data_IF_927950668431
#
_entry.id   IF_927950668431
#
_cell.length_a   1.000
_cell.length_b   1.000
_cell.length_c   1.000
_cell.angle_alpha   90.00
_cell.angle_beta   90.00
_cell.angle_gamma   90.00
#
_symmetry.space_group_name_H-M   'P 1'
#
loop_
_entity.id
_entity.type
_entity.pdbx_description
1 polymer ?
#
# COMPACT_ATOMS: atom_id res chain seq x y z
N UNK A 1 21.54 -8.00 -14.89
CA UNK A 1 20.44 -7.93 -15.50
C UNK A 1 19.44 -6.86 -14.95
N UNK A 2 18.88 -5.64 -15.60
CA UNK A 2 18.20 -4.54 -14.98
C UNK A 2 17.30 -5.13 -14.47
N UNK A 3 17.32 -4.33 -12.85
CA UNK A 3 16.17 -4.00 -11.70
C UNK A 3 15.30 -3.20 -11.68
N UNK A 4 14.12 -3.08 -11.29
CA UNK A 4 13.24 -2.33 -11.09
C UNK A 4 12.77 -2.39 -9.48
N UNK A 5 12.66 -0.93 -9.28
CA UNK A 5 11.99 -1.05 -7.75
C UNK A 5 10.81 0.15 -7.68
N UNK A 6 9.60 -0.21 -6.81
CA UNK A 6 8.71 0.81 -6.72
C UNK A 6 9.20 1.19 -4.72
N UNK A 7 9.23 2.56 -5.37
CA UNK A 7 9.65 3.15 -4.24
C UNK A 7 8.29 3.82 -3.50
N UNK A 8 8.20 3.32 -1.69
CA UNK A 8 6.83 4.33 -1.00
C UNK A 8 6.91 5.77 -1.03
N UNK A 9 6.20 6.20 -0.51
CA UNK A 9 5.91 7.90 -0.48
C UNK A 9 7.15 8.34 1.36
N UNK A 10 7.25 7.47 1.58
CA UNK A 10 8.40 7.34 2.91
C UNK A 10 9.69 7.47 2.32
N UNK A 11 9.61 7.14 1.32
CA UNK A 11 11.25 7.02 0.57
C UNK A 11 11.58 8.38 -0.19
N UNK A 12 10.72 9.37 -0.59
CA UNK A 12 10.57 10.52 -1.07
C UNK A 12 11.12 11.42 -0.42
N UNK A 13 10.20 11.42 0.57
CA UNK A 13 9.99 12.29 1.84
C UNK A 13 11.57 12.27 2.12
N UNK A 14 12.18 11.15 2.58
CA UNK A 14 13.60 11.27 2.82
C UNK A 14 14.69 12.14 2.07
N UNK A 15 14.32 11.39 0.58
CA UNK A 15 14.88 12.04 -0.17
C UNK A 15 14.89 13.19 -0.38
N UNK A 16 13.94 13.99 -0.09
CA UNK A 16 13.73 15.57 -0.41
C UNK A 16 14.19 15.83 0.96
N UNK A 17 14.21 15.59 2.47
CA UNK A 17 15.21 15.67 3.36
C UNK A 17 16.70 15.69 3.52
N UNK A 18 17.02 15.05 2.18
CA UNK A 18 18.51 14.53 2.05
C UNK A 18 19.10 13.48 3.29
N UNK A 19 18.35 12.67 4.08
CA UNK A 19 18.44 11.97 5.03
C UNK A 19 18.65 10.33 3.84
N UNK A 20 18.31 10.63 2.64
CA UNK A 20 18.62 9.27 1.80
C UNK A 20 18.56 9.66 0.63
N UNK A 21 20.01 8.95 -0.51
CA UNK A 21 19.87 9.25 -1.61
C UNK A 21 20.00 7.90 -2.26
N UNK A 22 19.45 8.35 -3.90
CA UNK A 22 19.65 7.06 -4.78
C UNK A 22 20.64 5.71 -4.77
N UNK A 23 22.09 7.01 -4.33
CA UNK A 23 23.47 5.81 -4.61
C UNK A 23 22.93 5.09 -3.03
N UNK A 24 22.66 5.47 -1.73
CA UNK A 24 22.42 4.78 -0.65
C UNK A 24 21.56 3.64 -1.19
N UNK A 25 20.32 4.25 -2.12
CA UNK A 25 19.26 2.37 -2.27
C UNK A 25 20.58 1.84 -3.21
N UNK A 26 20.82 2.07 -4.27
CA UNK A 26 22.30 0.95 -5.02
C UNK A 26 22.88 0.24 -4.15
N UNK A 27 23.38 0.69 -3.31
CA UNK A 27 24.35 0.39 -2.25
C UNK A 27 24.51 -0.88 -1.56
N UNK A 28 23.04 -0.36 -1.03
CA UNK A 28 22.15 -1.01 0.51
C UNK A 28 21.37 -2.36 -0.21
N UNK A 29 20.86 -2.08 -1.12
CA UNK A 29 20.02 -3.01 -1.94
C UNK A 29 20.28 -3.62 -2.92
N UNK A 30 20.67 -3.17 -4.04
CA UNK A 30 20.96 -3.89 -5.29
C UNK A 30 21.42 -2.74 -6.21
N UNK A 31 22.50 -3.39 -6.23
CA UNK A 31 23.22 -2.28 -7.71
C UNK A 31 23.02 -2.50 -9.15
N UNK A 32 21.92 -2.97 -9.30
CA UNK A 32 21.57 -3.42 -10.50
C UNK A 32 20.22 -2.60 -10.55
N UNK A 33 19.82 -1.92 -9.77
CA UNK A 33 18.54 -1.10 -10.04
C UNK A 33 18.62 0.18 -10.64
N UNK A 34 18.40 -0.17 -11.94
CA UNK A 34 18.30 0.89 -12.91
C UNK A 34 16.69 1.65 -13.09
N UNK A 35 15.86 1.40 -12.76
CA UNK A 35 14.24 1.78 -12.76
C UNK A 35 13.58 1.99 -11.47
N UNK A 36 13.47 3.18 -10.88
CA UNK A 36 12.23 3.27 -9.99
C UNK A 36 11.27 4.06 -10.58
N UNK A 37 10.35 2.94 -10.14
CA UNK A 37 8.84 3.55 -10.67
C UNK A 37 8.07 4.11 -9.25
N UNK A 38 6.82 5.44 -9.62
CA UNK A 38 5.99 6.18 -8.96
C UNK A 38 4.48 5.54 -9.58
N UNK A 39 3.22 5.86 -8.58
CA UNK A 39 2.01 5.87 -9.12
C UNK A 39 1.34 6.79 -8.57
N UNK A 40 0.18 7.03 -9.08
CA UNK A 40 -1.07 8.33 -8.54
C UNK A 40 -0.99 8.34 -7.20
N UNK A 41 -1.30 6.87 -6.61
CA UNK A 41 -1.26 6.97 -5.21
C UNK A 41 -0.04 7.92 -3.92
N UNK A 42 1.20 8.19 -4.76
CA UNK A 42 2.30 9.13 -4.76
C UNK A 42 1.49 10.88 -4.62
N UNK A 43 1.14 10.89 -5.54
CA UNK A 43 0.38 12.13 -5.93
C UNK A 43 -0.66 12.33 -5.19
N UNK A 44 -1.93 11.11 -5.31
CA UNK A 44 -2.68 11.58 -4.28
C UNK A 44 -2.43 11.61 -2.44
N UNK A 45 -1.44 10.93 -2.05
CA UNK A 45 -1.05 11.34 -0.53
C UNK A 45 -0.32 12.78 -0.14
N UNK A 46 0.41 12.76 -1.34
CA UNK A 46 0.91 14.55 -1.17
C UNK A 46 -0.26 15.42 -1.20
N UNK A 47 -1.40 15.19 -1.95
CA UNK A 47 -2.35 15.91 -1.95
C UNK A 47 -3.21 16.52 -0.09
N UNK A 48 -2.63 14.85 0.42
CA UNK A 48 -3.02 15.28 1.95
C UNK A 48 -2.06 15.96 2.80
N UNK A 49 -1.10 16.60 2.12
CA UNK A 49 0.12 17.03 2.98
C UNK A 49 -0.55 18.54 3.49
N UNK A 50 -0.53 18.37 5.07
CA UNK A 50 -0.97 19.63 5.44
C UNK A 50 -0.07 20.65 5.54
N UNK A 51 -1.19 22.33 5.28
CA UNK A 51 -0.07 23.14 5.42
C UNK A 51 -1.12 24.15 5.63
N UNK A 52 -0.85 25.22 6.04
CA UNK A 52 -1.69 26.34 6.31
C UNK A 52 -2.49 27.43 5.17
N UNK A 53 -1.59 27.10 4.20
CA UNK A 53 -1.97 28.08 3.18
C UNK A 53 -2.31 26.94 1.53
N UNK A 54 -3.05 27.14 0.82
CA UNK A 54 -2.96 26.69 -0.21
C UNK A 54 -1.90 27.15 -1.47
N UNK A 55 -0.92 28.20 -1.59
CA UNK A 55 0.34 28.41 -2.01
C UNK A 55 1.37 27.79 -1.59
N UNK A 56 1.08 27.38 0.42
CA UNK A 56 2.46 26.35 0.85
C UNK A 56 2.12 25.03 0.51
N UNK A 57 0.69 24.62 -0.04
CA UNK A 57 0.70 23.33 -0.06
C UNK A 57 1.44 23.18 -1.84
N UNK A 58 0.50 24.26 -2.61
CA UNK A 58 1.10 23.84 -4.06
C UNK A 58 2.77 23.82 -4.34
N UNK A 59 3.40 24.62 -3.64
CA UNK A 59 5.20 24.69 -3.02
C UNK A 59 5.55 22.98 -2.60
N UNK A 60 4.98 22.39 -1.63
CA UNK A 60 5.07 21.08 -1.45
C UNK A 60 4.85 20.03 -2.21
N UNK A 61 3.44 20.53 -2.85
CA UNK A 61 3.43 19.60 -4.19
C UNK A 61 4.47 19.81 -5.36
N UNK A 62 4.96 20.70 -5.56
CA UNK A 62 6.13 21.03 -6.86
C UNK A 62 7.39 20.27 -6.22
N UNK A 63 7.49 20.92 -4.95
CA UNK A 63 8.65 20.23 -4.61
C UNK A 63 8.73 18.48 -4.83
N UNK A 64 7.57 17.88 -4.12
CA UNK A 64 7.42 16.30 -4.26
C UNK A 64 7.45 16.11 -5.97
N UNK A 65 6.72 16.44 -6.43
CA UNK A 65 6.80 15.94 -8.20
C UNK A 65 8.07 16.42 -8.66
N UNK A 66 8.85 16.87 -8.59
CA UNK A 66 9.86 17.46 -9.13
C UNK A 66 11.14 16.54 -8.20
N UNK A 67 11.08 16.13 -6.83
CA UNK A 67 11.75 14.77 -6.58
C UNK A 67 11.33 13.19 -7.29
N UNK A 68 10.02 13.12 -6.87
CA UNK A 68 9.53 11.89 -8.05
C UNK A 68 9.84 12.33 -9.24
N UNK A 69 10.21 13.15 -10.24
CA UNK A 69 10.68 13.48 -11.26
C UNK A 69 12.08 12.96 -11.22
N UNK A 70 12.86 13.77 -10.97
CA UNK A 70 14.45 13.01 -10.80
C UNK A 70 14.74 11.91 -10.26
N UNK A 71 14.31 11.34 -9.54
CA UNK A 71 14.15 9.68 -9.07
C UNK A 71 13.99 8.73 -9.99
N UNK A 72 12.61 8.62 -10.46
CA UNK A 72 12.02 7.77 -11.06
C UNK A 72 12.20 7.76 -12.64
N UNK A 73 12.85 9.32 -13.34
CA UNK A 73 12.97 10.02 -14.63
C UNK A 73 11.39 9.61 -15.45
N UNK A 74 10.35 10.28 -14.88
CA UNK A 74 9.02 9.85 -14.88
C UNK A 74 8.11 8.34 -15.15
N UNK A 75 9.11 7.36 -14.65
CA UNK A 75 8.53 5.84 -15.03
C UNK A 75 7.08 5.62 -13.89
N UNK A 76 6.59 5.85 -14.53
CA UNK A 76 5.26 5.55 -14.02
C UNK A 76 4.37 4.41 -14.35
N UNK A 77 3.70 3.55 -13.23
CA UNK A 77 2.59 2.80 -13.13
C UNK A 77 1.18 3.64 -13.22
N UNK A 78 0.82 2.90 -14.55
CA UNK A 78 -0.70 3.45 -14.16
C UNK A 78 -1.50 2.19 -14.80
N UNK A 79 -2.76 2.56 -13.50
CA UNK A 79 -3.76 1.17 -13.30
C UNK A 79 -4.79 1.89 -14.42
N UNK A 80 -4.83 0.79 -15.51
CA UNK A 80 -6.13 1.50 -16.58
C UNK A 80 -7.25 0.65 -15.93
N UNK A 81 -8.60 1.54 -15.77
CA UNK A 81 -9.66 1.25 -15.37
C UNK A 81 -10.41 1.47 -17.36
N UNK A 82 -11.36 0.30 -17.04
CA UNK A 82 -12.11 -1.14 -16.53
C UNK A 82 -11.00 -2.30 -16.13
N UNK A 83 -10.32 -2.24 -16.78
CA UNK A 83 -9.42 -3.36 -17.05
C UNK A 83 -8.42 -4.23 -16.05
N UNK A 84 -8.34 -3.27 -15.00
CA UNK A 84 -7.13 -3.97 -13.80
C UNK A 84 -6.17 -3.95 -14.50
N UNK A 85 -5.53 -3.55 -15.43
CA UNK A 85 -4.34 -3.84 -16.25
C UNK A 85 -3.43 -2.19 -15.89
N UNK A 86 -1.98 -2.78 -15.23
CA UNK A 86 -0.93 -1.95 -14.81
C UNK A 86 0.41 -1.96 -16.40
N UNK A 87 -0.05 -0.95 -16.14
CA UNK A 87 1.26 -0.24 -17.41
C UNK A 87 2.52 0.17 -16.95
N UNK A 88 3.22 -0.10 -17.44
CA UNK A 88 4.75 0.64 -17.80
C UNK A 88 5.14 2.42 -18.25
N UNK A 89 4.54 2.88 -18.08
CA UNK A 89 5.01 4.26 -18.76
C UNK A 89 5.69 5.08 -18.57
N UNK A 90 5.79 6.48 -19.45
CA UNK A 90 6.58 7.95 -18.70
C UNK A 90 5.62 8.53 -18.86
N UNK A 91 5.23 9.23 -17.67
CA UNK A 91 4.81 10.40 -17.26
C UNK A 91 4.94 11.32 -16.25
N UNK A 92 5.05 12.33 -16.74
CA UNK A 92 5.39 13.53 -15.77
C UNK A 92 4.50 13.37 -14.45
N UNK A 93 5.06 13.60 -13.13
CA UNK A 93 4.08 13.51 -11.63
C UNK A 93 2.88 14.44 -12.31
N UNK A 94 3.60 16.05 -12.63
CA UNK A 94 2.59 16.99 -12.59
C UNK A 94 1.34 17.05 -13.86
N UNK A 95 1.53 16.02 -14.65
CA UNK A 95 0.42 15.67 -15.90
C UNK A 95 -0.23 15.03 -14.79
N UNK A 96 0.18 13.62 -14.22
CA UNK A 96 -1.01 12.35 -13.65
C UNK A 96 -1.31 13.34 -12.46
N UNK A 97 -0.82 14.22 -12.32
CA UNK A 97 -2.03 14.64 -10.79
C UNK A 97 -2.89 15.61 -11.15
N UNK A 98 -2.79 16.65 -12.47
CA UNK A 98 -3.97 17.42 -13.19
C UNK A 98 -5.04 16.28 -13.60
N UNK A 99 -5.00 14.88 -13.83
CA UNK A 99 -5.81 13.82 -14.49
C UNK A 99 -6.52 13.38 -13.51
N UNK A 100 -5.86 13.28 -12.17
CA UNK A 100 -6.65 12.71 -11.04
C UNK A 100 -7.52 13.16 -10.15
N UNK A 101 -7.57 14.39 -9.94
CA UNK A 101 -8.20 14.95 -9.17
C UNK A 101 -9.04 15.69 -9.75
N UNK A 102 -9.74 14.90 -10.68
CA UNK A 102 -11.00 15.64 -11.65
C UNK A 102 -12.10 14.89 -10.68
N UNK A 103 -11.91 13.87 -10.11
CA UNK A 103 -12.88 12.88 -9.77
C UNK A 103 -13.26 12.73 -7.62
N UNK A 104 -13.75 13.68 -7.08
CA UNK A 104 -14.54 13.99 -5.32
C UNK A 104 -14.74 12.91 -5.55
N UNK A 105 -15.60 12.20 -6.09
CA UNK A 105 -16.40 11.26 -5.72
C UNK A 105 -16.02 10.01 -4.70
N UNK A 106 -14.84 9.38 -5.47
CA UNK A 106 -13.99 7.93 -5.40
C UNK A 106 -13.72 8.81 -3.66
N UNK A 107 -13.00 9.76 -3.60
CA UNK A 107 -12.80 10.54 -2.22
C UNK A 107 -13.35 10.22 -1.30
N UNK A 108 -14.67 10.36 -1.10
CA UNK A 108 -15.90 10.37 -0.13
C UNK A 108 -16.23 9.44 0.01
N UNK A 109 -16.40 8.50 -1.02
CA UNK A 109 -17.04 6.95 -0.99
C UNK A 109 -16.00 5.91 -0.12
N UNK A 110 -14.67 6.03 -0.49
CA UNK A 110 -13.61 5.34 0.26
C UNK A 110 -13.16 5.80 1.83
N UNK A 111 -14.23 7.33 2.01
CA UNK A 111 -13.80 7.40 3.49
C UNK A 111 -15.14 7.01 4.29
N UNK A 112 -16.13 7.26 3.47
CA UNK A 112 -17.45 6.56 3.96
C UNK A 112 -17.17 4.85 4.41
N UNK A 113 -16.38 3.80 3.30
CA UNK A 113 -16.36 2.55 3.37
C UNK A 113 -15.30 2.15 4.57
N UNK A 114 -14.52 3.09 5.22
CA UNK A 114 -13.23 3.34 6.31
C UNK A 114 -13.74 2.88 7.52
N UNK A 115 -14.72 3.20 8.07
CA UNK A 115 -15.59 4.12 9.16
C UNK A 115 -16.32 2.90 9.85
N UNK A 116 -16.66 2.23 8.89
CA UNK A 116 -18.02 1.38 9.50
C UNK A 116 -17.54 -0.09 10.63
N UNK A 117 -16.42 0.00 10.87
CA UNK A 117 -15.86 -0.64 12.14
C UNK A 117 -15.02 -0.21 12.69
N UNK A 118 -15.76 -0.32 13.82
CA UNK A 118 -15.05 0.72 15.65
C UNK A 118 -13.92 -0.24 15.78
N UNK A 119 -12.94 0.41 17.11
CA UNK A 119 -12.27 -0.43 17.55
C UNK A 119 -12.69 -1.56 18.59
N UNK A 120 -13.83 -0.88 19.67
CA UNK A 120 -14.41 -2.14 20.24
C UNK A 120 -14.84 -3.56 19.27
N UNK A 121 -15.74 -3.10 18.13
CA UNK A 121 -15.77 -4.38 17.59
C UNK A 121 -14.25 -5.01 16.89
N UNK A 122 -13.47 -4.53 16.83
CA UNK A 122 -12.55 -5.03 16.05
C UNK A 122 -11.80 -5.78 17.40
N UNK A 123 -11.81 -5.22 18.75
CA UNK A 123 -11.17 -5.72 19.89
C UNK A 123 -12.25 -7.18 19.81
N UNK A 124 -13.51 -6.98 20.10
CA UNK A 124 -14.44 -8.34 19.77
C UNK A 124 -14.02 -9.27 19.07
N UNK A 125 -14.12 -9.57 18.05
CA UNK A 125 -13.31 -10.18 17.01
C UNK A 125 -12.09 -10.86 17.17
N UNK A 126 -11.04 -10.16 17.91
CA UNK A 126 -9.97 -10.55 17.84
C UNK A 126 -9.92 -11.66 19.28
N UNK A 127 -10.82 -11.25 19.91
CA UNK A 127 -10.89 -12.08 21.79
C UNK A 127 -11.98 -13.18 20.94
N UNK A 128 -12.78 -13.10 20.06
CA UNK A 128 -13.95 -14.53 19.38
C UNK A 128 -12.75 -15.63 18.59
N UNK A 129 -11.61 -14.54 18.13
CA UNK A 129 -10.91 -15.73 17.16
C UNK A 129 -9.77 -16.18 18.36
N UNK A 130 -9.67 -15.61 19.42
CA UNK A 130 -8.47 -16.13 20.49
C UNK A 130 -7.24 -15.75 19.59
N UNK A 131 -6.87 -14.74 18.73
CA UNK A 131 -5.89 -14.25 18.44
C UNK A 131 -5.54 -13.15 19.30
N UNK A 132 -4.07 -13.35 19.58
CA UNK A 132 -3.27 -12.44 20.86
C UNK A 132 -2.22 -11.71 19.50
N UNK A 133 -2.29 -10.16 19.34
CA UNK A 133 -1.74 -8.97 18.73
C UNK A 133 -0.43 -9.49 18.86
N UNK A 134 -0.06 -9.16 19.88
CA UNK A 134 1.64 -9.44 20.21
C UNK A 134 2.28 -10.38 19.64
N UNK A 135 1.47 -11.71 19.79
CA UNK A 135 2.55 -13.06 19.35
C UNK A 135 1.98 -12.89 18.01
N UNK A 136 1.20 -12.69 16.76
CA UNK A 136 0.98 -12.54 15.58
C UNK A 136 2.05 -11.75 14.90
N UNK A 137 2.57 -10.65 15.49
CA UNK A 137 3.53 -9.69 15.28
C UNK A 137 4.34 -10.37 14.68
N UNK A 138 5.27 -11.49 15.38
CA UNK A 138 6.04 -12.48 14.91
C UNK A 138 6.31 -13.15 14.34
N UNK A 139 5.05 -13.87 14.00
CA UNK A 139 4.71 -14.63 12.54
C UNK A 139 5.32 -14.15 11.38
N UNK A 140 5.87 -15.02 10.51
CA UNK A 140 6.39 -15.32 9.61
C UNK A 140 4.99 -14.90 8.18
N UNK A 141 5.27 -14.60 7.27
CA UNK A 141 3.55 -14.68 6.32
C UNK A 141 2.69 -16.02 6.51
N UNK A 142 3.89 -17.05 6.44
CA UNK A 142 2.91 -18.21 5.72
C UNK A 142 1.98 -18.40 7.28
N UNK A 143 2.84 -18.33 8.25
CA UNK A 143 2.25 -18.54 10.01
C UNK A 143 1.08 -17.87 10.03
N UNK A 144 1.35 -16.46 10.16
CA UNK A 144 -0.02 -15.71 10.10
C UNK A 144 -1.49 -16.13 9.14
N UNK A 145 -1.15 -16.48 7.90
CA UNK A 145 -2.09 -17.03 7.17
C UNK A 145 -2.55 -18.38 7.59
N UNK A 146 -1.77 -19.15 7.45
CA UNK A 146 -2.08 -20.59 8.61
C UNK A 146 -3.01 -20.27 9.85
N UNK A 147 -2.60 -19.11 10.87
CA UNK A 147 -3.56 -18.98 11.58
C UNK A 147 -4.35 -18.39 12.08
N UNK A 148 -4.85 -17.25 10.58
CA UNK A 148 -6.47 -16.80 10.29
C UNK A 148 -6.98 -18.01 9.98
N UNK A 149 -6.54 -19.33 8.62
CA UNK A 149 -7.69 -19.85 8.33
C UNK A 149 -7.46 -20.98 9.39
N UNK A 150 -6.60 -21.29 10.49
CA UNK A 150 -7.30 -22.29 11.12
C UNK A 150 -8.58 -21.74 12.33
N UNK A 151 -8.88 -20.52 12.01
CA UNK A 151 -10.12 -19.63 12.74
C UNK A 151 -11.56 -19.95 11.58
N UNK A 152 -11.28 -20.69 10.73
CA UNK A 152 -12.34 -20.91 9.57
C UNK A 152 -13.94 -20.99 9.92
N UNK A 153 -13.71 -21.59 11.19
CA UNK A 153 -15.05 -21.90 11.58
C UNK A 153 -15.67 -20.95 11.92
N UNK A 154 -14.80 -20.06 12.75
CA UNK A 154 -15.91 -18.87 13.37
C UNK A 154 -15.77 -17.78 12.23
N UNK A 155 -15.40 -18.03 11.04
CA UNK A 155 -15.47 -17.09 9.96
C UNK A 155 -16.22 -17.50 8.99
N UNK A 156 -17.35 -18.60 9.28
CA UNK A 156 -18.20 -18.87 8.69
C UNK A 156 -17.94 -20.05 7.54
N UNK A 157 -16.93 -21.06 7.69
CA UNK A 157 -16.29 -21.48 7.06
C UNK A 157 -14.94 -21.41 5.86
N UNK A 158 -14.78 -19.85 5.58
CA UNK A 158 -14.32 -19.17 4.13
C UNK A 158 -12.76 -19.54 5.34
N UNK A 159 -11.81 -19.09 4.25
CA UNK A 159 -10.14 -18.81 4.49
C UNK A 159 -10.57 -17.19 4.63
N UNK A 160 -8.87 -16.79 5.12
CA UNK A 160 -8.37 -15.59 4.63
C UNK A 160 -9.23 -15.15 3.25
N UNK A 161 -8.63 -15.29 2.49
CA UNK A 161 -8.83 -15.60 0.37
C UNK A 161 -9.65 -15.58 0.39
N UNK A 162 -10.86 -17.00 0.88
CA UNK A 162 -11.95 -17.02 0.24
C UNK A 162 -13.06 -15.64 0.94
N UNK A 163 -12.63 -15.35 2.23
CA UNK A 163 -13.99 -13.90 2.53
C UNK A 163 -13.68 -13.03 1.91
N UNK A 164 -12.43 -12.53 1.27
CA UNK A 164 -12.34 -11.44 0.19
C UNK A 164 -13.34 -11.85 -1.06
N UNK A 165 -12.55 -12.97 -1.73
CA UNK A 165 -12.91 -13.25 -3.11
C UNK A 165 -14.87 -13.30 -3.03
N UNK A 166 -15.56 -13.64 -1.86
CA UNK A 166 -16.78 -13.78 -1.09
C UNK A 166 -17.33 -12.03 -1.39
N UNK A 167 -17.23 -11.17 -0.59
CA UNK A 167 -16.77 -10.26 -0.50
C UNK A 167 -16.81 -9.16 -1.68
N UNK A 168 -15.92 -9.70 -2.60
CA UNK A 168 -16.03 -9.09 -3.80
C UNK A 168 -17.47 -9.52 -4.98
N UNK A 169 -17.24 -10.68 -4.94
CA UNK A 169 -18.73 -11.42 -5.11
C UNK A 169 -19.62 -11.19 -4.98
N UNK A 170 -20.20 -10.64 -4.21
CA UNK A 170 -21.79 -9.82 -3.32
C UNK A 170 -21.53 -8.47 -3.79
N UNK A 171 -20.32 -7.77 -4.13
CA UNK A 171 -20.86 -6.78 -4.36
C UNK A 171 -21.28 -5.59 -5.47
N UNK A 172 -21.98 -4.68 -5.74
CA UNK A 172 -22.34 -4.34 -6.68
C UNK A 172 -21.40 -4.51 -8.24
N UNK A 173 -19.85 -3.83 -7.57
CA UNK A 173 -19.08 -3.71 -8.50
C UNK A 173 -17.94 -4.86 -9.01
N UNK A 174 -18.64 -5.90 -7.75
CA UNK A 174 -17.48 -6.98 -7.98
C UNK A 174 -16.53 -7.47 -8.92
N UNK A 175 -17.72 -7.57 -10.19
CA UNK A 175 -16.35 -7.64 -11.62
C UNK A 175 -15.76 -6.90 -11.68
N UNK A 176 -15.61 -5.57 -11.62
CA UNK A 176 -15.11 -4.57 -12.00
C UNK A 176 -13.79 -4.47 -10.79
N UNK A 177 -13.73 -5.40 -9.65
CA UNK A 177 -12.44 -5.24 -8.63
C UNK A 177 -11.41 -6.14 -9.38
N UNK A 178 -10.43 -5.64 -9.40
CA UNK A 178 -9.18 -6.49 -9.39
C UNK A 178 -8.49 -6.26 -8.56
N UNK A 179 -7.27 -6.92 -8.55
CA UNK A 179 -5.92 -6.91 -7.22
C UNK A 179 -5.63 -6.24 -6.67
N UNK A 180 -6.18 -5.08 -7.03
CA UNK A 180 -5.69 -3.74 -6.30
C UNK A 180 -7.04 -3.77 -5.07
N UNK A 181 -7.95 -4.21 -5.27
CA UNK A 181 -9.08 -4.30 -4.19
C UNK A 181 -8.72 -5.38 -2.58
N UNK A 182 -7.89 -6.54 -3.49
CA UNK A 182 -8.02 -7.65 -2.46
C UNK A 182 -6.68 -7.27 -1.84
N UNK A 183 -5.84 -5.95 -2.26
CA UNK A 183 -4.58 -6.10 -1.42
C UNK A 183 -5.26 -5.12 -0.25
N UNK A 184 -6.29 -4.13 -0.63
CA UNK A 184 -6.86 -3.34 0.34
C UNK A 184 -7.65 -4.59 1.43
N UNK A 185 -8.66 -5.11 1.03
CA UNK A 185 -9.22 -6.42 1.65
C UNK A 185 -8.39 -6.75 2.51
N UNK A 186 -7.50 -7.50 1.96
CA UNK A 186 -5.82 -8.33 3.04
C UNK A 186 -5.78 -7.16 4.08
N UNK A 187 -5.14 -6.27 3.82
CA UNK A 187 -4.92 -5.31 4.78
C UNK A 187 -5.65 -5.08 5.96
N UNK A 188 -6.96 -4.81 5.34
CA UNK A 188 -8.02 -4.33 6.23
C UNK A 188 -8.20 -5.74 7.14
N UNK A 189 -8.11 -6.58 6.58
CA UNK A 189 -8.43 -7.93 7.65
C UNK A 189 -7.14 -8.14 8.25
N UNK A 190 -6.08 -7.84 7.93
CA UNK A 190 -5.08 -8.01 8.94
C UNK A 190 -5.01 -6.96 10.31
N UNK A 191 -5.38 -5.90 9.75
CA UNK A 191 -5.45 -4.90 10.95
C UNK A 191 -6.49 -5.31 11.79
N UNK A 192 -7.96 -5.91 11.54
CA UNK A 192 -9.05 -6.68 11.88
C UNK A 192 -8.22 -7.78 13.40
N UNK A 193 -7.61 -8.06 12.82
CA UNK A 193 -7.21 -9.79 13.26
C UNK A 193 -5.79 -9.15 14.01
N UNK A 194 -5.44 -7.63 14.24
CA UNK A 194 -4.35 -7.32 14.84
C UNK A 194 -3.37 -7.08 14.34
N UNK A 195 -2.64 -7.86 13.51
CA UNK A 195 -1.17 -8.00 12.66
C UNK A 195 -0.97 -6.55 12.35
N UNK A 196 -0.23 -6.10 13.02
CA UNK A 196 1.16 -4.80 12.58
C UNK A 196 -0.43 -3.56 12.41
N UNK A 197 -1.40 -3.54 13.50
CA UNK A 197 -2.53 -2.77 13.49
C UNK A 197 -1.93 -1.36 13.76
N UNK A 198 -2.91 -0.22 13.07
CA UNK A 198 -2.27 1.20 13.05
C UNK A 198 -3.10 1.33 14.21
N UNK A 199 -2.91 2.54 14.73
CA UNK A 199 -3.32 3.20 15.81
C UNK A 199 -4.88 3.47 15.37
N UNK A 200 -5.72 4.07 16.06
CA UNK A 200 -7.09 3.83 15.44
C UNK A 200 -7.10 5.88 15.74
N UNK A 201 -7.07 6.47 14.43
CA UNK A 201 -7.41 7.71 14.21
C UNK A 201 -7.60 7.91 12.44
N UNK A 202 -8.42 9.19 12.10
CA UNK A 202 -9.02 9.40 11.24
C UNK A 202 -7.47 8.83 10.16
N UNK A 203 -6.40 9.64 10.37
CA UNK A 203 -5.11 9.99 9.83
C UNK A 203 -4.31 8.33 9.51
N UNK A 204 -4.88 7.69 10.56
CA UNK A 204 -4.22 6.12 10.17
C UNK A 204 -5.06 5.38 9.41
N UNK A 205 -6.17 5.64 9.06
CA UNK A 205 -7.31 5.21 8.70
C UNK A 205 -6.67 5.55 6.79
N UNK A 206 -6.28 6.66 6.38
CA UNK A 206 -6.07 7.25 5.12
C UNK A 206 -4.86 6.53 4.60
N UNK A 207 -3.70 6.41 5.59
CA UNK A 207 -2.20 6.00 5.60
C UNK A 207 -2.47 4.16 5.01
N UNK A 208 -3.41 3.48 5.88
CA UNK A 208 -3.90 2.02 5.12
C UNK A 208 -4.27 2.14 3.80
N UNK A 209 -5.15 2.70 3.31
CA UNK A 209 -5.59 2.89 1.86
C UNK A 209 -4.11 3.09 0.82
N UNK A 210 -3.19 4.16 1.12
CA UNK A 210 -2.05 4.46 0.62
C UNK A 210 -1.21 3.15 0.43
N UNK A 211 -1.03 2.66 1.85
CA UNK A 211 0.04 1.61 1.97
C UNK A 211 -0.47 0.37 1.13
N UNK A 212 -1.75 -0.36 0.93
CA UNK A 212 -2.29 -0.76 0.21
C UNK A 212 -1.80 -0.62 -1.31
N UNK A 213 -2.24 0.41 -1.57
CA UNK A 213 -1.83 0.69 -2.75
C UNK A 213 -0.58 0.96 -3.64
N UNK A 214 0.80 1.22 -2.53
CA UNK A 214 1.27 1.10 -2.55
C UNK A 214 2.21 -0.40 -2.77
N UNK A 215 1.67 -1.50 -1.90
CA UNK A 215 2.07 -2.55 -2.17
C UNK A 215 1.64 -3.37 -3.48
N UNK A 216 0.25 -2.51 -3.67
CA UNK A 216 -0.20 -3.49 -4.90
C UNK A 216 0.52 -2.44 -6.23
N UNK A 217 0.91 -1.40 -6.42
CA UNK A 217 2.00 -0.92 -7.07
C UNK A 217 3.33 -1.74 -7.63
N UNK A 218 3.66 -2.02 -6.09
CA UNK A 218 5.28 -2.82 -5.85
C UNK A 218 5.10 -4.38 -6.51
N UNK A 219 3.65 -4.66 -6.55
CA UNK A 219 4.18 -6.03 -6.83
C UNK A 219 4.54 -6.20 -8.46
N UNK A 220 4.73 -5.36 -9.12
CA UNK A 220 4.51 -5.38 -10.64
C UNK A 220 6.36 -5.08 -11.19
N UNK A 221 6.96 -4.69 -9.53
CA UNK A 221 8.65 -4.52 -9.61
C UNK A 221 9.42 -5.84 -8.97
N UNK A 222 10.46 -5.92 -9.22
CA UNK A 222 11.28 -6.72 -8.60
C UNK A 222 11.71 -6.36 -7.18
N UNK A 223 11.58 -5.02 -6.53
CA UNK A 223 12.29 -4.64 -5.16
C UNK A 223 10.95 -3.25 -4.61
N UNK A 224 10.18 -3.70 -3.60
CA UNK A 224 9.50 -2.40 -3.15
C UNK A 224 10.11 -2.23 -1.83
N UNK A 225 10.47 -1.03 -2.14
CA UNK A 225 11.50 -0.01 -1.20
C UNK A 225 10.23 0.98 -0.28
N UNK A 226 10.56 0.76 1.06
CA UNK A 226 9.33 0.98 2.02
C UNK A 226 10.25 1.29 3.86
N UNK A 227 10.38 2.64 4.06
CA UNK A 227 10.50 2.40 5.47
C UNK A 227 9.59 1.92 6.62
N UNK A 228 8.37 2.00 6.27
CA UNK A 228 7.04 1.77 6.85
C UNK A 228 7.39 0.00 7.65
N UNK A 229 7.78 -0.54 8.82
CA UNK A 229 7.55 -1.76 9.00
C UNK A 229 6.61 -2.34 8.55
N UNK A 230 5.07 -1.89 9.34
CA UNK A 230 3.96 -2.26 9.37
C UNK A 230 3.43 -2.42 7.70
N UNK A 231 4.01 -1.65 6.86
CA UNK A 231 3.46 -1.70 5.64
C UNK A 231 3.61 -2.80 4.87
N UNK A 232 5.59 -3.17 5.42
CA UNK A 232 6.47 -4.22 4.61
C UNK A 232 5.85 -5.38 5.57
N UNK A 233 5.24 -5.73 6.56
CA UNK A 233 4.93 -6.74 6.53
C UNK A 233 3.46 -7.40 6.69
N UNK A 234 2.64 -6.27 6.26
CA UNK A 234 1.27 -6.48 5.69
C UNK A 234 1.42 -6.96 4.22
N UNK A 235 2.22 -6.19 3.57
CA UNK A 235 2.98 -6.55 1.69
C UNK A 235 3.57 -7.73 2.22
N UNK A 236 4.34 -8.01 2.54
CA UNK A 236 4.87 -9.71 2.50
C UNK A 236 3.65 -11.15 2.25
N UNK A 237 2.82 -10.38 3.79
CA UNK A 237 1.64 -11.78 3.66
C UNK A 237 0.54 -11.81 2.17
N UNK A 238 0.57 -10.57 1.92
CA UNK A 238 -0.55 -10.33 0.95
C UNK A 238 0.35 -11.23 -0.28
N UNK A 239 1.91 -10.57 -0.63
CA UNK A 239 2.54 -11.05 -1.63
C UNK A 239 2.81 -12.91 -1.38
N UNK A 240 2.79 -13.43 -0.32
CA UNK A 240 2.58 -15.19 0.07
C UNK A 240 1.67 -15.55 -0.55
N UNK A 241 0.52 -14.72 -0.24
CA UNK A 241 -1.09 -14.97 -0.58
C UNK A 241 -1.40 -15.26 -2.24
N UNK A 242 -0.57 -14.34 -3.10
CA UNK A 242 -0.63 -14.40 -4.65
C UNK A 242 0.40 -14.41 -5.02
N UNK A 243 1.90 -15.29 -4.68
CA UNK A 243 2.70 -16.04 -4.95
C UNK A 243 4.11 -15.03 -5.76
N UNK A 244 3.92 -13.31 -5.79
CA UNK A 244 4.27 -12.24 -5.90
C UNK A 244 5.72 -12.10 -5.48
N UNK A 245 6.95 -12.53 -6.52
CA UNK A 245 8.45 -12.70 -5.89
C UNK A 245 8.73 -11.04 -5.78
N UNK A 246 8.17 -9.91 -5.53
CA UNK A 246 8.70 -8.77 -5.25
C UNK A 246 9.18 -8.79 -3.85
N UNK A 247 10.67 -8.34 -3.82
CA UNK A 247 11.25 -8.50 -2.63
C UNK A 247 10.95 -7.14 -1.96
N UNK A 248 10.47 -7.16 -1.01
CA UNK A 248 10.21 -6.20 0.36
C UNK A 248 11.29 -5.40 1.19
N UNK A 249 11.40 -4.20 1.15
CA UNK A 249 12.66 -3.67 1.65
C UNK A 249 12.89 -2.61 2.59
N UNK A 250 13.42 -2.43 3.85
CA UNK A 250 13.77 -0.58 4.19
C UNK A 250 14.55 -0.40 3.21
N UNK A 251 15.26 1.13 2.98
CA UNK A 251 15.95 2.15 2.86
C UNK A 251 17.74 1.54 2.81
N UNK A 252 17.79 0.39 4.38
CA UNK A 252 18.98 0.12 4.44
C UNK A 252 19.23 -1.39 4.02
N UNK A 253 18.30 -2.05 2.84
CA UNK A 253 18.61 -3.49 2.85
C UNK A 253 18.00 -4.27 3.35
N UNK A 254 17.25 -4.32 4.73
CA UNK A 254 16.77 -5.01 5.81
C UNK A 254 15.44 -5.41 4.89
N UNK A 255 14.61 -6.97 5.50
CA UNK A 255 13.23 -7.08 5.68
C UNK A 255 12.38 -6.62 6.82
#
# INVERSE_FOLDING_TARGET
>A
MRKTAYLDNNIFVDIEQNSLSINNLLENIDQNLTDFFYSASHLQEANEMTAETKNELNDRLVKRFQTISSVTKNNYLFQELPSNKVHKLKEKPSVVYNTINDVPFARNMIKGMMSTVNEEQKAEFRKQLNIDPIRINNYSPKEVIKQINSKSDLMGGFSLVGMIEKAVELHPQGKEMGLHNRFAGIFEMLDMVGYWKDKFNEKSNYARLWDSSHSHFSSYCDYFICNDKRTRNKAKVVFEIYGIETKVLDSSGKE
#
